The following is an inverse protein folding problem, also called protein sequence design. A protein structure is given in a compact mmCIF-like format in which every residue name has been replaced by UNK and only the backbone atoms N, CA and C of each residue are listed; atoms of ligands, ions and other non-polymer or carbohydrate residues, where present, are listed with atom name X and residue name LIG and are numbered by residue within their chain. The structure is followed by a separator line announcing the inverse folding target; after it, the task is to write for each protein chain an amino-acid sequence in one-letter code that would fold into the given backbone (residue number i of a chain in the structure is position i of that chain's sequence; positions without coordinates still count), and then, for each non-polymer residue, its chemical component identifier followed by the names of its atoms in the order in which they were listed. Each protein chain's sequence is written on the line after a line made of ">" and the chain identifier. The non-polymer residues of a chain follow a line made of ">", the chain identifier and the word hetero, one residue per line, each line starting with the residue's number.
data_IF_268309364642
#
_entry.id   IF_268309364642
#
_cell.length_a   1.000
_cell.length_b   1.000
_cell.length_c   1.000
_cell.angle_alpha   90.00
_cell.angle_beta   90.00
_cell.angle_gamma   90.00
#
_symmetry.space_group_name_H-M   'P 1'
#
loop_
_entity.id
_entity.type
_entity.pdbx_description
1 polymer ?
#
# COMPACT_ATOMS: atom_id res chain seq x y z
N UNK A 1 7.37 21.64 39.90
CA UNK A 1 8.21 21.44 38.70
C UNK A 1 7.39 20.65 38.14
N UNK A 2 6.89 21.10 36.79
CA UNK A 2 6.18 20.40 36.19
C UNK A 2 7.06 19.12 35.46
N UNK A 3 7.12 17.90 35.42
CA UNK A 3 7.75 16.73 35.02
C UNK A 3 7.03 16.48 33.42
N UNK A 4 7.56 17.40 31.97
CA UNK A 4 7.32 16.90 30.81
C UNK A 4 7.32 15.66 30.66
N UNK A 5 6.27 15.17 30.69
CA UNK A 5 6.16 13.71 30.20
C UNK A 5 6.90 13.57 28.76
N UNK A 6 7.56 13.04 28.19
CA UNK A 6 8.85 12.84 27.32
C UNK A 6 7.39 11.96 26.74
N UNK A 7 6.70 11.85 25.93
CA UNK A 7 6.04 10.59 25.19
C UNK A 7 6.71 9.49 24.52
N UNK A 8 7.47 8.74 24.83
CA UNK A 8 7.71 7.60 24.39
C UNK A 8 7.86 7.40 23.05
N UNK A 9 8.53 7.50 21.92
CA UNK A 9 8.62 7.05 20.56
C UNK A 9 8.08 5.91 20.70
N UNK A 10 6.82 5.30 20.96
CA UNK A 10 6.00 4.27 20.35
C UNK A 10 6.69 4.05 19.03
N UNK A 11 7.52 2.50 18.54
CA UNK A 11 7.87 2.10 17.31
C UNK A 11 6.66 1.43 17.05
N UNK A 12 6.37 2.05 15.32
CA UNK A 12 5.33 1.39 15.33
C UNK A 12 5.01 0.34 14.74
N UNK A 13 3.95 -0.44 14.62
CA UNK A 13 3.67 -2.17 14.80
C UNK A 13 5.15 -2.75 14.07
N UNK A 14 5.05 -2.22 13.12
CA UNK A 14 6.21 -3.13 12.00
C UNK A 14 7.44 -3.44 12.69
N UNK A 15 7.73 -2.88 13.89
CA UNK A 15 8.96 -2.94 14.49
C UNK A 15 8.78 -3.93 15.91
N UNK A 16 7.39 -4.82 15.65
CA UNK A 16 7.22 -5.64 16.67
C UNK A 16 7.01 -6.94 16.23
N UNK A 17 7.58 -6.66 15.08
CA UNK A 17 7.58 -8.68 14.23
C UNK A 17 8.57 -8.58 13.37
N UNK A 18 9.17 -9.53 13.54
CA UNK A 18 10.26 -10.19 12.75
C UNK A 18 9.72 -10.34 10.75
N UNK A 19 9.02 -10.12 10.62
CA UNK A 19 8.34 -10.47 9.64
C UNK A 19 7.54 -9.05 9.33
N UNK A 20 7.02 -9.13 7.47
CA UNK A 20 6.14 -7.71 7.32
C UNK A 20 5.27 -7.46 7.91
N UNK A 21 4.57 -6.55 7.81
CA UNK A 21 3.67 -5.45 8.88
C UNK A 21 3.05 -4.77 7.58
N UNK A 22 1.57 -5.31 7.16
CA UNK A 22 1.37 -4.68 6.01
C UNK A 22 0.23 -4.51 5.68
N UNK A 23 -0.87 -3.04 4.86
CA UNK A 23 -1.85 -3.06 4.63
C UNK A 23 -2.18 -2.92 3.66
N UNK A 24 -3.52 -2.79 3.24
CA UNK A 24 -4.90 -2.86 1.93
C UNK A 24 -4.74 -1.70 1.56
N UNK A 25 -4.35 -0.93 0.74
CA UNK A 25 -4.29 0.65 0.58
C UNK A 25 -4.71 0.56 -0.40
N UNK A 26 -5.91 1.80 -1.06
CA UNK A 26 -6.20 2.55 -1.96
C UNK A 26 -5.17 3.70 -2.56
N UNK A 27 -4.52 3.65 -3.40
CA UNK A 27 -3.40 5.07 -3.77
C UNK A 27 -3.75 6.05 -3.36
N UNK A 28 -5.05 6.66 -4.01
CA UNK A 28 -5.39 8.33 -4.45
C UNK A 28 -6.39 8.34 -2.70
N UNK A 29 -6.87 7.55 -2.23
CA UNK A 29 -7.13 7.78 -0.62
C UNK A 29 -6.14 8.39 -0.01
N UNK A 30 -5.20 7.35 0.11
CA UNK A 30 -3.55 7.12 1.01
C UNK A 30 -2.87 8.67 0.68
N UNK A 31 -2.90 9.14 -1.00
CA UNK A 31 -2.12 10.37 -1.48
C UNK A 31 -3.17 11.34 -1.08
N UNK A 32 -4.58 11.57 -0.60
CA UNK A 32 -5.67 12.75 -0.34
C UNK A 32 -5.28 12.84 1.40
N UNK A 33 -4.92 11.76 1.71
CA UNK A 33 -5.09 12.10 3.30
C UNK A 33 -3.85 11.89 4.34
N UNK A 34 -2.32 13.43 4.53
CA UNK A 34 -1.44 13.10 5.39
C UNK A 34 -1.69 12.38 6.63
N UNK A 35 -3.09 12.37 7.38
CA UNK A 35 -2.46 12.11 8.71
C UNK A 35 -2.71 10.06 8.34
N UNK A 36 -3.39 9.60 7.51
CA UNK A 36 -3.36 8.07 7.05
C UNK A 36 -2.21 8.19 6.47
N UNK A 37 -1.54 8.45 5.86
CA UNK A 37 0.20 8.64 5.22
C UNK A 37 1.16 8.62 6.28
N UNK A 38 0.94 9.24 7.21
CA UNK A 38 1.99 9.21 8.50
C UNK A 38 1.38 7.88 9.30
N UNK A 39 0.28 7.57 9.30
CA UNK A 39 -0.20 6.24 9.96
C UNK A 39 0.38 5.28 9.26
N UNK A 40 0.42 5.12 8.36
CA UNK A 40 0.70 4.45 7.23
C UNK A 40 2.35 4.09 7.17
N UNK A 41 3.32 5.27 7.38
CA UNK A 41 4.57 5.09 7.49
C UNK A 41 5.11 4.82 8.41
N UNK A 42 4.69 4.59 9.77
CA UNK A 42 5.25 5.11 11.10
C UNK A 42 4.61 3.04 11.39
N UNK A 43 3.29 2.77 10.90
CA UNK A 43 3.33 1.55 11.39
C UNK A 43 3.57 0.72 10.18
N UNK A 44 4.00 0.29 9.36
CA UNK A 44 3.82 -0.77 8.28
C UNK A 44 4.49 -0.86 7.40
N UNK A 45 5.55 -1.50 7.05
CA UNK A 45 6.71 -2.25 5.91
C UNK A 45 6.13 -2.87 4.91
N UNK A 46 4.60 -3.02 4.72
CA UNK A 46 4.34 -4.28 3.47
C UNK A 46 3.30 -3.21 3.02
N UNK A 47 2.51 -2.90 1.62
CA UNK A 47 1.52 -2.82 1.31
C UNK A 47 1.43 -3.59 0.10
N UNK A 48 -0.14 -3.99 -0.07
CA UNK A 48 -1.20 -4.57 -0.99
C UNK A 48 -1.89 -3.09 -1.89
N UNK A 49 -1.94 -3.30 -2.72
CA UNK A 49 -3.22 -2.78 -3.51
C UNK A 49 -4.94 -3.35 -3.32
N UNK A 50 -5.54 -2.51 -2.93
CA UNK A 50 -6.58 -3.43 -2.53
C UNK A 50 -7.51 -3.51 -3.59
N UNK A 51 -7.11 -2.89 -5.07
CA UNK A 51 -7.72 -2.83 -6.42
C UNK A 51 -6.89 -2.76 -7.69
N UNK A 52 -6.15 -2.25 -7.77
CA UNK A 52 -5.55 -1.25 -8.87
C UNK A 52 -4.39 -2.63 -9.15
N UNK A 53 -4.38 -3.65 -8.93
CA UNK A 53 -3.39 -4.39 -9.52
C UNK A 53 -4.16 -5.96 -9.79
N UNK A 54 -5.80 -6.14 -9.55
CA UNK A 54 -6.34 -6.98 -10.13
C UNK A 54 -6.44 -7.01 -11.47
N UNK A 55 -6.87 -8.25 -12.34
CA UNK A 55 -6.54 -8.21 -13.49
C UNK A 55 -7.49 -7.69 -14.29
N UNK A 56 -9.13 -7.03 -14.18
CA UNK A 56 -9.67 -5.83 -14.65
C UNK A 56 -9.22 -4.37 -14.56
N UNK A 57 -8.25 -4.38 -14.00
CA UNK A 57 -7.73 -3.19 -13.75
C UNK A 57 -6.14 -3.05 -14.83
N UNK A 58 -5.67 -3.98 -15.08
CA UNK A 58 -4.53 -3.51 -15.81
C UNK A 58 -4.66 -3.86 -17.03
N UNK A 59 -5.46 -5.13 -17.25
CA UNK A 59 -6.24 -5.50 -19.02
C UNK A 59 -7.20 -5.13 -19.52
N UNK A 60 -7.15 -4.16 -20.35
CA UNK A 60 -8.37 -3.02 -20.73
C UNK A 60 -9.13 -4.11 -21.62
N UNK A 61 -8.07 -4.43 -22.48
CA UNK A 61 -8.46 -5.58 -23.92
C UNK A 61 -7.23 -6.34 -24.21
N UNK A 62 -7.47 -7.46 -25.10
CA UNK A 62 -6.03 -8.42 -25.23
C UNK A 62 -5.20 -7.59 -26.01
N UNK A 63 -4.11 -7.70 -25.12
CA UNK A 63 -3.05 -7.53 -25.48
C UNK A 63 -2.52 -6.23 -25.09
N UNK A 64 -3.73 -5.29 -24.49
CA UNK A 64 -3.55 -3.71 -24.25
C UNK A 64 -3.56 -3.49 -22.41
N UNK A 65 -2.71 -3.30 -22.04
CA UNK A 65 -2.55 -3.16 -20.31
C UNK A 65 -2.09 -1.55 -19.65
N UNK A 66 -3.01 -1.33 -18.95
CA UNK A 66 -2.75 0.16 -17.85
C UNK A 66 -1.80 -0.25 -16.64
N UNK A 67 -0.52 0.20 -16.73
CA UNK A 67 0.52 0.29 -15.93
C UNK A 67 0.56 1.34 -15.36
N UNK A 68 0.27 2.52 -16.25
CA UNK A 68 0.12 3.82 -15.07
C UNK A 68 0.10 4.19 -13.63
N UNK A 69 -1.22 3.53 -12.91
CA UNK A 69 -1.29 3.34 -11.71
C UNK A 69 -0.85 2.16 -10.79
N UNK A 70 -0.48 1.61 -11.37
CA UNK A 70 0.56 0.29 -10.66
C UNK A 70 2.30 1.00 -10.43
N UNK A 71 2.35 1.90 -11.17
CA UNK A 71 3.91 2.25 -11.62
C UNK A 71 3.55 3.82 -10.41
N UNK A 72 2.91 4.36 -9.98
CA UNK A 72 2.10 4.77 -8.78
C UNK A 72 2.31 4.30 -7.54
N UNK A 73 1.81 3.45 -7.44
CA UNK A 73 2.07 2.86 -6.38
C UNK A 73 3.22 1.88 -5.65
N UNK A 74 4.03 1.52 -7.15
CA UNK A 74 5.63 1.16 -7.29
C UNK A 74 6.45 2.27 -6.18
N UNK A 75 6.35 3.56 -6.60
CA UNK A 75 7.12 4.43 -6.92
C UNK A 75 6.47 4.94 -4.84
N UNK A 76 5.55 4.52 -4.61
CA UNK A 76 4.78 4.95 -3.43
C UNK A 76 5.98 3.99 -2.74
N UNK A 77 5.60 2.93 -3.06
CA UNK A 77 6.63 1.75 -1.81
C UNK A 77 8.00 2.03 -1.99
N UNK A 78 8.58 2.25 -2.68
CA UNK A 78 10.30 2.50 -2.77
C UNK A 78 10.25 3.67 -2.35
N UNK A 79 9.33 5.01 -2.35
CA UNK A 79 9.72 6.40 -1.56
C UNK A 79 9.86 6.06 -0.18
N UNK A 80 9.07 4.88 0.31
CA UNK A 80 8.70 5.02 1.67
C UNK A 80 9.32 3.62 2.36
N UNK A 81 9.97 2.62 1.57
CA UNK A 81 10.62 1.60 1.84
C UNK A 81 9.46 0.75 2.33
N UNK A 82 8.92 0.49 1.81
CA UNK A 82 7.60 -0.50 1.55
C UNK A 82 7.73 -1.75 0.81
N UNK A 83 7.97 -2.64 1.40
CA UNK A 83 7.59 -4.10 0.54
C UNK A 83 6.12 -3.70 -0.61
N UNK A 84 5.61 -4.08 -1.87
CA UNK A 84 4.93 -4.12 -2.58
C UNK A 84 4.81 -5.48 -2.74
N UNK A 85 3.42 -6.04 -2.31
CA UNK A 85 3.04 -7.18 -2.52
C UNK A 85 1.58 -7.35 -3.80
N UNK A 86 1.92 -7.74 -4.66
CA UNK A 86 1.09 -8.09 -5.85
C UNK A 86 -0.13 -8.68 -5.59
N UNK A 87 -1.42 -8.17 -5.51
CA UNK A 87 -2.78 -8.77 -5.58
C UNK A 87 -3.55 -8.28 -6.80
N UNK A 88 -3.87 -8.93 -7.77
CA UNK A 88 -3.43 -10.67 -8.16
C UNK A 88 -3.44 -10.76 -9.42
N UNK A 89 -2.36 -11.92 -9.65
CA UNK A 89 -2.52 -11.90 -11.59
C UNK A 89 -3.50 -12.81 -11.60
N UNK A 90 -4.05 -14.10 -11.19
CA UNK A 90 -5.61 -14.51 -12.06
C UNK A 90 -6.23 -14.84 -10.47
N UNK A 91 -7.86 -14.94 -11.07
CA UNK A 91 -8.50 -14.74 -10.07
C UNK A 91 -9.97 -15.33 -10.58
N UNK A 92 -10.87 -15.39 -9.96
CA UNK A 92 -12.35 -16.06 -10.59
C UNK A 92 -13.19 -14.76 -10.98
N UNK A 93 -13.02 -13.81 -9.64
CA UNK A 93 -13.63 -12.55 -9.46
C UNK A 93 -12.90 -11.33 -10.00
N UNK A 94 -13.17 -10.10 -10.91
CA UNK A 94 -12.48 -9.31 -11.18
C UNK A 94 -11.43 -9.18 -12.59
N UNK A 95 -12.26 -9.84 -13.28
CA UNK A 95 -11.34 -10.54 -14.61
C UNK A 95 -12.32 -9.64 -15.27
N UNK A 96 -11.42 -9.24 -16.86
CA UNK A 96 -11.93 -8.47 -18.04
C UNK A 96 -13.18 -9.20 -18.09
N UNK A 97 -14.29 -8.49 -19.02
CA UNK A 97 -15.72 -9.17 -19.11
C UNK A 97 -15.29 -9.87 -20.93
N UNK A 98 -14.19 -9.47 -21.59
CA UNK A 98 -14.15 -9.35 -23.30
C UNK A 98 -13.12 -10.98 -22.57
#
# INVERSE_FOLDING_TARGET
>A
MHACNKKQKENGLKANAEFPIGTAIKIETLNADFELQDLQKSNFNSITSASDMKMNRIIESEGVYKWSRIDGILNYAQNNNQRLFGHNLIWHSSTPKW
#
